data_IF_632478041398
#
_entry.id   IF_632478041398
#
_cell.length_a   1.000
_cell.length_b   1.000
_cell.length_c   1.000
_cell.angle_alpha   90.00
_cell.angle_beta   90.00
_cell.angle_gamma   90.00
#
_symmetry.space_group_name_H-M   'P 1'
#
loop_
_entity.id
_entity.type
_entity.pdbx_description
1 polymer ?
#
# COMPACT_ATOMS: atom_id res chain seq x y z
N UNK A 1 -0.67 -8.64 -4.89
CA UNK A 1 -1.02 -7.87 -5.61
C UNK A 1 -2.34 -7.19 -5.14
N UNK A 2 -2.42 -5.90 -5.83
CA UNK A 2 -3.66 -5.16 -5.39
C UNK A 2 -4.42 -5.14 -6.89
N UNK A 3 -5.87 -5.18 -6.51
CA UNK A 3 -6.59 -5.67 -7.36
C UNK A 3 -7.50 -4.50 -7.96
N UNK A 4 -7.29 -3.46 -7.10
CA UNK A 4 -8.54 -2.25 -7.89
C UNK A 4 -7.87 -0.54 -7.48
N UNK A 5 -7.63 0.37 -8.20
CA UNK A 5 -7.44 1.41 -8.35
C UNK A 5 -8.02 2.35 -7.48
N UNK A 6 -7.65 3.65 -6.47
CA UNK A 6 -8.64 4.60 -5.61
C UNK A 6 -9.39 4.74 -6.20
N UNK A 7 -9.73 4.86 -7.70
CA UNK A 7 -10.70 5.37 -8.36
C UNK A 7 -12.30 5.21 -8.22
N UNK A 8 -11.80 3.45 -8.53
CA UNK A 8 -13.33 2.93 -7.63
C UNK A 8 -13.41 2.62 -6.61
N UNK A 9 -13.25 3.18 -5.44
CA UNK A 9 -13.47 3.01 -4.09
C UNK A 9 -14.14 4.79 -4.63
N UNK A 10 -13.76 6.00 -4.90
CA UNK A 10 -14.43 7.35 -4.87
C UNK A 10 -15.63 6.70 -5.66
N UNK A 11 -15.91 6.12 -6.50
CA UNK A 11 -17.34 5.70 -7.26
C UNK A 11 -18.07 4.93 -6.29
N UNK A 12 -17.35 4.02 -5.55
CA UNK A 12 -18.88 2.96 -4.53
C UNK A 12 -19.26 3.86 -3.67
N UNK A 13 -18.03 5.30 -3.22
CA UNK A 13 -18.66 5.98 -2.27
C UNK A 13 -19.97 6.96 -2.81
N UNK A 14 -19.76 7.17 -3.83
CA UNK A 14 -20.92 8.16 -4.41
C UNK A 14 -22.26 7.68 -4.89
N UNK A 15 -22.33 6.29 -5.40
CA UNK A 15 -23.10 5.34 -5.00
C UNK A 15 -23.50 4.61 -3.97
N UNK A 16 -22.93 4.86 -2.96
CA UNK A 16 -23.76 4.44 -1.24
C UNK A 16 -23.31 3.53 -0.67
N UNK A 17 -21.99 2.55 -1.92
CA UNK A 17 -21.85 1.23 -1.67
C UNK A 17 -20.77 1.33 -0.40
N UNK A 18 -20.80 1.86 0.99
CA UNK A 18 -19.65 1.83 1.81
C UNK A 18 -19.11 0.61 2.13
N UNK A 19 -19.97 -0.93 2.55
CA UNK A 19 -19.30 -2.08 1.68
C UNK A 19 -18.12 -2.05 1.67
N UNK A 20 -18.46 -1.90 0.19
CA UNK A 20 -17.02 -1.65 -0.71
C UNK A 20 -15.88 -1.22 -0.34
N UNK A 21 -16.04 -0.02 0.06
CA UNK A 21 -14.88 1.01 0.44
C UNK A 21 -14.17 0.42 1.26
N UNK A 22 -14.81 -0.03 2.50
CA UNK A 22 -14.26 -0.40 3.86
C UNK A 22 -13.39 -1.70 3.54
N UNK A 23 -13.88 -3.08 2.23
CA UNK A 23 -13.54 -3.74 2.10
C UNK A 23 -11.82 -3.70 1.52
N UNK A 24 -11.92 -2.52 0.62
CA UNK A 24 -11.04 -1.86 0.01
C UNK A 24 -9.79 -1.24 0.52
N UNK A 25 -10.44 -0.45 1.51
CA UNK A 25 -9.41 0.29 2.78
C UNK A 25 -8.73 -0.88 3.56
N UNK A 26 -9.51 -1.56 4.25
CA UNK A 26 -9.02 -2.86 4.91
C UNK A 26 -7.73 -3.72 4.23
N UNK A 27 -7.90 -3.66 3.00
CA UNK A 27 -7.10 -4.38 1.74
C UNK A 27 -5.97 -3.31 1.77
N UNK A 28 -5.71 -2.37 1.69
CA UNK A 28 -4.70 -1.52 1.78
C UNK A 28 -3.83 -1.31 2.33
N UNK A 29 -4.56 -1.21 3.47
CA UNK A 29 -3.77 -1.43 5.66
C UNK A 29 -3.25 -2.91 5.47
N UNK A 30 -3.79 -3.98 5.20
CA UNK A 30 -3.40 -5.31 5.55
C UNK A 30 -2.39 -5.64 4.18
N UNK A 31 -2.01 -4.79 3.04
CA UNK A 31 -1.16 -5.03 2.35
C UNK A 31 0.26 -4.42 2.72
N UNK A 32 0.18 -3.41 2.97
CA UNK A 32 1.14 -1.95 3.30
C UNK A 32 1.58 -2.33 4.52
N UNK A 33 1.12 -2.59 5.52
CA UNK A 33 1.70 -3.47 6.62
C UNK A 33 2.30 -4.80 6.24
N UNK A 34 1.80 -5.62 6.17
CA UNK A 34 2.86 -6.65 5.03
C UNK A 34 4.10 -6.22 4.66
N UNK A 35 4.00 -5.38 3.73
CA UNK A 35 5.30 -4.53 3.37
C UNK A 35 6.19 -3.85 4.25
N UNK A 36 5.57 -3.22 5.32
CA UNK A 36 6.71 -2.50 5.91
C UNK A 36 7.17 -3.33 7.33
N UNK A 37 5.69 -4.65 7.66
CA UNK A 37 7.13 -6.15 8.33
C UNK A 37 8.11 -6.41 7.33
N UNK A 38 7.87 -6.68 6.03
CA UNK A 38 8.70 -7.20 5.44
C UNK A 38 10.55 -5.93 5.05
N UNK A 39 10.00 -5.24 4.92
CA UNK A 39 10.98 -3.63 4.60
C UNK A 39 11.89 -3.87 6.05
N UNK A 40 11.28 -3.52 7.38
CA UNK A 40 11.67 -3.55 8.47
C UNK A 40 12.85 -4.89 8.88
N UNK A 41 11.95 -6.19 8.93
CA UNK A 41 12.58 -7.41 8.80
C UNK A 41 14.10 -7.66 7.47
N UNK A 42 14.09 -6.87 6.41
CA UNK A 42 14.73 -6.84 5.69
C UNK A 42 16.11 -5.51 5.90
N UNK A 43 15.44 -4.93 6.37
CA UNK A 43 16.50 -3.43 6.74
C UNK A 43 16.39 -2.82 5.19
N UNK A 44 15.33 -3.06 4.23
CA UNK A 44 15.79 -2.06 3.48
C UNK A 44 13.61 -2.39 2.57
N UNK A 45 13.46 -1.48 1.63
CA UNK A 45 12.43 -1.38 0.85
C UNK A 45 12.99 -0.81 -0.49
N UNK A 46 12.39 -1.63 -1.49
CA UNK A 46 12.77 -1.17 -3.11
C UNK A 46 11.74 -0.92 -3.54
N UNK A 47 11.46 0.25 -3.88
CA UNK A 47 10.63 0.66 -5.28
C UNK A 47 11.00 1.45 -6.55
N UNK A 48 9.84 1.17 -7.59
CA UNK A 48 10.24 2.19 -8.52
C UNK A 48 10.14 3.36 -8.94
N UNK A 49 10.86 4.57 -8.86
CA UNK A 49 10.92 5.90 -9.04
C UNK A 49 10.07 6.19 -10.15
N UNK A 50 9.62 7.58 -10.35
CA UNK A 50 8.90 8.06 -11.73
C UNK A 50 9.65 7.72 -12.94
N UNK A 51 11.24 8.08 -12.84
CA UNK A 51 11.99 7.99 -14.13
C UNK A 51 12.33 6.07 -14.22
N UNK A 52 11.69 4.96 -13.99
CA UNK A 52 11.44 3.68 -13.34
C UNK A 52 13.13 3.21 -13.00
N UNK A 53 13.68 3.93 -12.38
CA UNK A 53 14.69 3.46 -11.81
C UNK A 53 14.31 2.67 -10.81
N UNK A 54 15.17 1.47 -9.86
CA UNK A 54 14.81 0.92 -8.67
C UNK A 54 15.47 1.26 -7.93
N UNK A 55 15.07 1.96 -6.50
CA UNK A 55 15.94 2.75 -5.54
C UNK A 55 15.44 1.89 -4.45
N UNK A 56 16.37 1.84 -3.67
CA UNK A 56 16.43 1.72 -2.07
C UNK A 56 16.22 2.31 -0.47
N UNK A 57 15.56 1.77 -0.17
CA UNK A 57 15.35 2.79 1.00
C UNK A 57 15.92 1.89 2.12
N UNK A 58 16.92 2.30 3.38
CA UNK A 58 16.95 1.98 4.59
C UNK A 58 15.84 2.00 5.49
N UNK A 59 15.67 1.26 5.92
CA UNK A 59 14.38 1.16 7.08
C UNK A 59 14.86 0.95 8.74
N UNK A 60 16.05 0.29 8.76
CA UNK A 60 16.69 -0.41 10.07
C UNK A 60 16.04 0.47 11.00
N UNK A 61 16.12 2.11 10.58
CA UNK A 61 15.55 2.65 11.96
C UNK A 61 13.91 3.55 11.94
N UNK A 62 13.49 2.54 11.32
CA UNK A 62 11.84 3.02 11.35
C UNK A 62 10.91 2.77 12.29
N UNK A 63 11.41 1.79 13.14
CA UNK A 63 10.50 1.04 14.60
C UNK A 63 11.69 1.46 15.50
N UNK A 64 12.83 2.50 15.63
CA UNK A 64 13.26 2.60 16.76
C UNK A 64 12.34 3.57 17.58
#
# INVERSE_FOLDING_TARGET
>A
RKTSDGFESVKWFREGRIDLVESYCKKDVELTGKLCLKATTDGFLLFKSRSGEILRINTKKWNQ
#
